data_IF_638972535663
#
_entry.id   IF_638972535663
#
_cell.length_a   1.000
_cell.length_b   1.000
_cell.length_c   1.000
_cell.angle_alpha   90.00
_cell.angle_beta   90.00
_cell.angle_gamma   90.00
#
_symmetry.space_group_name_H-M   'P 1'
#
loop_
_entity.id
_entity.type
_entity.pdbx_description
1 polymer ?
#
# COMPACT_ATOMS: atom_id res chain seq x y z
N UNK A 1 -5.38 -9.75 7.96
CA UNK A 1 -7.03 -10.46 8.18
C UNK A 1 -6.97 -10.75 9.78
N UNK A 2 -6.21 -11.64 10.47
CA UNK A 2 -6.16 -11.81 11.83
C UNK A 2 -6.50 -10.50 13.24
N UNK A 3 -5.77 -9.53 12.61
CA UNK A 3 -6.07 -8.17 13.56
C UNK A 3 -7.78 -8.10 12.97
N UNK A 4 -7.98 -7.79 12.01
CA UNK A 4 -9.77 -7.89 11.57
C UNK A 4 -10.74 -8.54 11.87
N UNK A 5 -10.27 -10.15 12.40
CA UNK A 5 -11.51 -11.29 12.60
C UNK A 5 -11.63 -11.08 14.41
N UNK A 6 -10.50 -10.92 14.46
CA UNK A 6 -10.54 -10.77 15.83
C UNK A 6 -10.50 -9.64 16.95
N UNK A 7 -11.08 -10.12 18.31
CA UNK A 7 -11.49 -8.65 19.17
C UNK A 7 -10.43 -7.49 19.23
N UNK A 8 -10.34 -6.46 18.89
CA UNK A 8 -9.69 -5.35 18.93
C UNK A 8 -8.28 -5.64 19.98
N UNK A 9 -8.86 -5.46 21.24
CA UNK A 9 -8.22 -5.91 22.28
C UNK A 9 -8.48 -7.65 22.77
N UNK A 10 -7.45 -8.01 22.65
CA UNK A 10 -5.83 -7.65 22.80
C UNK A 10 -5.00 -7.62 21.17
N UNK A 11 -5.89 -8.94 20.11
CA UNK A 11 -5.41 -9.06 18.96
C UNK A 11 -4.75 -7.73 17.87
N UNK A 12 -5.42 -6.79 17.94
CA UNK A 12 -4.85 -5.79 16.98
C UNK A 12 -3.85 -4.73 17.74
N UNK A 13 -3.48 -5.04 18.73
CA UNK A 13 -2.42 -4.85 19.64
C UNK A 13 -0.96 -5.64 19.46
N UNK A 14 -1.39 -6.53 19.90
CA UNK A 14 -0.32 -7.77 19.61
C UNK A 14 0.36 -8.11 17.64
N UNK A 15 -0.77 -7.77 16.76
CA UNK A 15 -0.48 -7.42 16.00
C UNK A 15 0.12 -6.32 15.26
N UNK A 16 -0.25 -5.26 15.75
CA UNK A 16 0.33 -4.12 15.64
C UNK A 16 1.95 -4.16 16.37
N UNK A 17 2.66 -4.71 17.32
CA UNK A 17 3.51 -4.49 18.19
C UNK A 17 4.32 -5.80 17.09
N UNK A 18 3.88 -6.66 16.90
CA UNK A 18 5.25 -7.84 15.95
C UNK A 18 5.14 -7.20 14.52
N UNK A 19 4.25 -6.35 13.38
CA UNK A 19 4.71 -5.91 12.99
C UNK A 19 5.51 -4.86 13.13
N UNK A 20 5.78 -3.85 14.11
CA UNK A 20 6.64 -2.88 14.05
C UNK A 20 7.84 -3.33 14.95
N UNK A 21 7.92 -4.50 15.92
CA UNK A 21 8.72 -5.69 15.85
C UNK A 21 9.65 -5.95 14.69
N UNK A 22 8.92 -6.93 13.79
CA UNK A 22 9.35 -7.18 11.86
C UNK A 22 10.51 -6.07 11.33
N UNK A 23 9.73 -5.26 11.34
CA UNK A 23 9.90 -3.91 10.96
C UNK A 23 11.21 -3.30 11.18
N UNK A 24 11.49 -3.43 12.23
CA UNK A 24 12.30 -2.38 12.80
C UNK A 24 13.81 -3.39 13.58
N UNK A 25 13.37 -4.21 13.30
CA UNK A 25 14.46 -5.39 13.75
C UNK A 25 15.10 -6.43 12.84
N UNK A 26 14.68 -7.39 12.01
CA UNK A 26 15.19 -8.20 11.50
C UNK A 26 15.16 -7.82 9.99
N UNK A 27 13.99 -7.26 9.22
CA UNK A 27 14.11 -6.03 8.45
C UNK A 27 14.91 -5.07 8.51
N UNK A 28 15.13 -4.48 9.28
CA UNK A 28 16.09 -3.54 9.60
C UNK A 28 15.99 -1.87 8.78
N UNK A 29 14.62 -1.89 8.76
CA UNK A 29 13.82 -0.59 8.25
C UNK A 29 13.96 0.63 9.13
N UNK A 30 14.84 1.54 8.51
CA UNK A 30 15.12 2.98 9.40
C UNK A 30 13.91 3.44 9.47
N UNK A 31 13.82 3.58 11.57
CA UNK A 31 12.29 4.26 11.75
C UNK A 31 12.05 5.11 11.84
N UNK A 32 12.64 6.09 11.32
CA UNK A 32 12.79 7.17 10.52
C UNK A 32 11.58 7.28 9.53
N UNK A 33 11.95 6.29 8.59
CA UNK A 33 11.32 6.25 7.46
C UNK A 33 9.72 5.38 7.73
N UNK A 34 9.71 4.35 8.74
CA UNK A 34 8.51 4.09 9.08
C UNK A 34 8.17 4.43 9.99
N UNK A 35 8.32 5.69 10.76
CA UNK A 35 7.51 6.71 11.29
C UNK A 35 7.31 7.75 10.38
N UNK A 36 7.87 8.25 9.13
CA UNK A 36 7.39 9.01 8.43
C UNK A 36 5.67 8.41 7.78
N UNK A 37 5.95 7.22 7.61
CA UNK A 37 5.03 6.50 6.62
C UNK A 37 3.81 6.38 7.63
N UNK A 38 3.91 6.16 8.70
CA UNK A 38 2.38 5.49 9.61
C UNK A 38 1.85 7.28 10.06
N UNK A 39 2.90 8.17 9.44
CA UNK A 39 2.16 9.94 9.61
C UNK A 39 1.12 10.00 9.02
N UNK A 40 1.10 9.25 7.66
CA UNK A 40 -0.60 9.77 6.86
C UNK A 40 -1.30 8.63 7.35
N UNK A 41 -1.58 7.54 7.76
CA UNK A 41 -2.49 6.86 8.01
C UNK A 41 -3.07 7.25 9.48
N UNK A 42 -2.16 7.52 10.08
CA UNK A 42 -2.40 7.95 11.57
C UNK A 42 -3.43 9.40 11.80
N UNK A 43 -2.98 10.68 10.79
CA UNK A 43 -4.35 11.60 10.79
C UNK A 43 -5.84 11.52 10.16
N UNK A 44 -5.88 10.33 9.18
CA UNK A 44 -6.77 9.98 8.54
C UNK A 44 -7.96 9.11 9.54
N UNK A 45 -6.74 8.51 10.41
CA UNK A 45 -7.47 7.05 11.49
C UNK A 45 -8.05 8.14 13.05
N UNK A 46 -7.38 8.86 13.33
CA UNK A 46 -8.04 10.40 14.08
C UNK A 46 -9.21 10.95 13.88
N UNK A 47 -9.34 11.72 12.33
CA UNK A 47 -10.19 11.86 12.10
C UNK A 47 -11.72 10.88 12.10
N UNK A 48 -11.19 9.92 11.80
CA UNK A 48 -12.13 8.83 11.59
C UNK A 48 -12.82 8.05 13.17
N UNK A 49 -11.88 8.34 14.21
CA UNK A 49 -12.00 7.64 15.29
C UNK A 49 -12.93 8.88 16.23
N UNK A 50 -12.94 10.17 15.66
CA UNK A 50 -13.64 11.48 16.12
C UNK A 50 -14.85 10.88 15.44
N UNK A 51 -15.30 10.99 14.43
CA UNK A 51 -16.48 10.64 14.05
C UNK A 51 -17.28 9.49 13.98
N UNK A 52 -16.13 8.51 14.69
CA UNK A 52 -17.04 6.88 14.99
C UNK A 52 -17.49 7.39 16.94
N UNK A 53 -17.04 8.58 17.42
CA UNK A 53 -17.53 8.48 18.56
C UNK A 53 -18.16 9.70 18.30
N UNK A 54 -18.77 10.76 17.66
CA UNK A 54 -19.79 11.46 17.80
C UNK A 54 -21.39 10.57 17.53
N UNK A 55 -22.24 10.79 18.43
CA UNK A 55 -23.25 10.75 17.98
C UNK A 55 -24.34 11.33 17.53
N UNK A 56 -25.59 11.63 16.98
CA UNK A 56 -26.65 12.79 16.63
C UNK A 56 -27.59 12.14 16.79
N UNK A 57 -28.53 12.34 18.07
CA UNK A 57 -29.92 11.67 18.35
C UNK A 57 -30.61 12.92 18.47
N UNK A 58 -31.71 12.40 18.99
CA UNK A 58 -32.95 13.59 18.97
C UNK A 58 -32.94 14.77 19.84
N UNK A 59 -31.84 14.47 20.38
CA UNK A 59 -31.65 15.67 21.58
C UNK A 59 -30.30 16.40 20.77
N UNK A 60 -29.77 16.50 19.64
CA UNK A 60 -28.74 17.19 19.39
C UNK A 60 -27.12 15.73 19.06
N UNK A 61 -25.81 16.52 19.31
CA UNK A 61 -24.57 16.72 19.39
C UNK A 61 -24.58 15.88 20.75
N UNK A 62 -24.08 14.64 20.82
CA UNK A 62 -23.86 13.96 22.15
C UNK A 62 -22.48 13.06 21.71
N UNK A 63 -21.69 12.37 22.59
CA UNK A 63 -20.81 11.15 23.33
C UNK A 63 -20.91 10.00 22.96
N UNK A 64 -21.36 9.04 22.19
CA UNK A 64 -22.03 7.61 22.10
C UNK A 64 -21.22 6.94 23.78
N UNK A 65 -22.69 6.11 24.18
CA UNK A 65 -22.52 5.59 25.26
C UNK A 65 -21.26 4.59 25.78
N UNK A 66 -20.23 4.15 24.28
CA UNK A 66 -19.57 3.12 24.38
C UNK A 66 -18.36 4.00 23.57
N UNK A 67 -18.03 5.42 23.60
CA UNK A 67 -17.35 6.26 22.99
C UNK A 67 -15.51 5.98 23.06
N UNK A 68 -14.94 5.17 24.00
CA UNK A 68 -13.86 4.41 24.77
C UNK A 68 -14.15 3.77 24.14
N UNK A 69 -14.67 2.58 23.59
CA UNK A 69 -14.47 1.42 23.43
C UNK A 69 -14.54 1.54 22.29
N UNK A 70 -15.31 2.22 21.30
CA UNK A 70 -15.27 2.06 19.91
C UNK A 70 -14.40 2.57 19.31
N UNK A 71 -13.98 4.55 20.15
CA UNK A 71 -12.68 4.78 19.37
C UNK A 71 -11.53 3.61 19.50
N UNK A 72 -11.01 3.11 20.52
CA UNK A 72 -9.88 2.45 21.23
C UNK A 72 -9.98 1.72 19.85
N UNK A 73 -11.35 0.08 20.03
CA UNK A 73 -10.92 -0.75 18.95
C UNK A 73 -10.86 -0.15 17.42
N UNK A 74 -11.65 1.07 17.14
CA UNK A 74 -11.28 1.37 15.49
C UNK A 74 -9.98 1.77 15.33
N UNK A 75 -9.17 2.82 16.25
CA UNK A 75 -7.99 2.63 16.16
C UNK A 75 -6.79 1.77 16.44
N UNK A 76 -7.22 0.65 16.71
CA UNK A 76 -5.94 -0.40 17.29
C UNK A 76 -6.32 -1.13 15.81
N UNK A 77 -7.49 -1.59 15.55
CA UNK A 77 -7.62 -2.02 14.04
C UNK A 77 -6.84 -1.47 13.02
N UNK A 78 -7.06 -0.24 13.19
CA UNK A 78 -6.61 0.27 11.64
C UNK A 78 -5.21 1.04 11.68
N UNK A 79 -4.31 0.59 13.20
CA UNK A 79 -2.92 1.02 13.10
C UNK A 79 -2.10 -0.43 13.03
N UNK A 80 -3.06 -1.45 13.05
CA UNK A 80 -2.40 -3.14 13.18
C UNK A 80 -2.29 -3.59 11.53
N UNK A 81 -3.43 -2.90 10.85
CA UNK A 81 -3.98 -3.06 9.86
C UNK A 81 -2.86 -2.36 8.63
N UNK A 82 -2.66 -0.94 9.13
CA UNK A 82 -1.52 0.05 8.81
C UNK A 82 -0.22 -0.71 8.50
N UNK A 83 -0.23 -1.08 9.55
CA UNK A 83 1.45 -1.54 10.51
C UNK A 83 1.85 -2.58 9.55
N UNK A 84 1.04 -3.46 9.27
CA UNK A 84 1.28 -4.71 8.58
C UNK A 84 1.26 -4.74 6.74
N UNK A 85 0.51 -3.68 6.50
CA UNK A 85 0.21 -3.33 5.29
C UNK A 85 1.96 -2.60 4.80
N UNK A 86 2.11 -1.78 6.09
CA UNK A 86 3.68 -1.20 6.03
C UNK A 86 5.10 -1.75 6.20
N UNK A 87 4.66 -2.57 6.99
CA UNK A 87 5.48 -4.11 6.95
C UNK A 87 5.86 -4.59 5.39
N UNK A 88 4.88 -4.88 4.92
CA UNK A 88 4.83 -5.50 3.31
C UNK A 88 5.08 -5.16 2.33
N UNK A 89 4.88 -3.48 2.44
CA UNK A 89 5.39 -2.48 1.59
C UNK A 89 7.06 -1.97 1.10
N UNK A 90 7.41 -2.14 2.58
CA UNK A 90 8.68 -1.52 2.94
C UNK A 90 10.08 -3.37 3.11
N UNK A 91 9.40 -4.28 2.73
CA UNK A 91 10.06 -6.14 2.56
C UNK A 91 9.65 -6.27 1.54
N UNK A 92 9.03 -5.93 0.40
CA UNK A 92 8.83 -7.11 -0.24
C UNK A 92 8.28 -6.02 -1.49
N UNK A 93 9.34 -5.88 -2.76
CA UNK A 93 8.89 -5.36 -3.79
C UNK A 93 7.69 -5.95 -4.75
N UNK A 94 6.99 -5.06 -5.93
CA UNK A 94 5.92 -5.18 -6.39
C UNK A 94 6.09 -6.24 -7.66
N UNK A 95 7.66 -6.22 -7.88
CA UNK A 95 7.92 -7.12 -8.66
C UNK A 95 7.90 -8.71 -8.33
N UNK A 96 7.90 -8.78 -7.12
CA UNK A 96 7.96 -9.90 -6.77
C UNK A 96 6.32 -10.69 -5.89
N UNK A 97 5.80 -9.52 -5.93
CA UNK A 97 4.03 -9.67 -5.08
C UNK A 97 3.42 -9.95 -6.44
N UNK A 98 3.25 -9.35 -7.84
CA UNK A 98 2.45 -10.11 -8.54
C UNK A 98 2.79 -11.23 -9.13
N UNK A 99 3.95 -11.74 -9.51
CA UNK A 99 3.85 -13.20 -10.01
C UNK A 99 3.35 -14.41 -8.71
N UNK A 100 3.79 -13.77 -7.32
CA UNK A 100 3.10 -14.39 -6.06
C UNK A 100 1.51 -14.81 -6.48
N UNK A 101 1.05 -13.36 -7.33
CA UNK A 101 -0.52 -13.42 -6.82
C UNK A 101 -1.57 -14.76 -8.26
N UNK A 102 -0.37 -15.52 -9.02
CA UNK A 102 -0.22 -16.52 -9.77
C UNK A 102 -1.06 -17.44 -8.95
N UNK A 103 -0.19 -17.85 -7.76
CA UNK A 103 -0.61 -19.00 -6.76
C UNK A 103 -1.87 -18.41 -6.03
N UNK A 104 -1.80 -17.34 -5.89
CA UNK A 104 -3.65 -17.00 -5.54
C UNK A 104 -4.33 -17.29 -6.22
N UNK A 105 -4.32 -17.71 -7.57
CA UNK A 105 -5.27 -18.05 -8.61
C UNK A 105 -6.04 -16.82 -9.46
N UNK A 106 -5.27 -15.62 -9.27
CA UNK A 106 -5.51 -14.65 -10.15
C UNK A 106 -5.61 -14.66 -11.49
N UNK A 107 -6.24 -14.29 -12.48
CA UNK A 107 -5.91 -14.29 -13.67
C UNK A 107 -4.40 -13.98 -14.75
N UNK A 108 -4.13 -14.55 -15.89
CA UNK A 108 -2.58 -14.33 -15.90
C UNK A 108 -2.69 -12.61 -16.27
N UNK A 109 -3.76 -12.61 -17.10
CA UNK A 109 -3.82 -10.97 -17.87
C UNK A 109 -3.88 -9.87 -17.35
N UNK A 110 -4.39 -10.22 -16.02
CA UNK A 110 -4.68 -8.88 -14.74
C UNK A 110 -2.80 -8.86 -14.25
N UNK A 111 -2.12 -9.86 -13.84
CA UNK A 111 -0.72 -10.26 -13.71
C UNK A 111 0.01 -8.65 -14.59
N UNK A 112 -0.33 -8.90 -15.79
CA UNK A 112 0.39 -9.24 -16.94
C UNK A 112 0.37 -7.24 -17.08
N UNK A 113 -1.07 -6.90 -17.69
CA UNK A 113 -1.06 -5.44 -17.18
C UNK A 113 -0.70 -4.94 -16.19
N UNK A 114 -1.19 -5.42 -14.73
CA UNK A 114 -0.49 -4.41 -13.74
C UNK A 114 1.29 -4.88 -13.45
N UNK A 115 2.27 -5.69 -14.20
CA UNK A 115 2.89 -5.53 -14.49
C UNK A 115 3.60 -4.62 -15.80
N UNK A 116 3.24 -4.23 -16.45
CA UNK A 116 3.24 -3.58 -17.36
C UNK A 116 2.55 -2.30 -16.87
N UNK A 117 1.80 -2.03 -16.34
CA UNK A 117 1.38 -0.92 -15.47
C UNK A 117 2.33 -0.42 -14.33
N UNK A 118 2.97 -0.61 -13.33
CA UNK A 118 3.76 -0.59 -12.94
C UNK A 118 5.21 -0.31 -13.46
N UNK A 119 5.43 -1.43 -14.45
CA UNK A 119 6.94 -0.78 -15.11
C UNK A 119 6.71 0.72 -15.75
N UNK A 120 5.65 1.04 -16.50
CA UNK A 120 5.38 2.24 -16.76
C UNK A 120 5.20 3.36 -16.11
N UNK A 121 4.85 3.35 -14.66
CA UNK A 121 4.44 4.00 -13.64
C UNK A 121 6.03 4.47 -13.17
N UNK A 122 7.52 4.03 -13.46
CA UNK A 122 8.45 4.71 -13.02
C UNK A 122 8.71 5.45 -14.12
N UNK A 123 8.75 4.95 -15.60
CA UNK A 123 9.07 5.90 -16.71
C UNK A 123 8.49 7.01 -16.90
N UNK A 124 7.00 6.82 -16.47
CA UNK A 124 5.93 8.17 -16.77
C UNK A 124 6.32 9.04 -15.40
N UNK A 125 6.66 8.52 -14.51
CA UNK A 125 7.00 9.69 -13.25
C UNK A 125 8.15 10.25 -13.62
N UNK A 126 9.29 9.32 -14.54
CA UNK A 126 10.18 10.46 -14.66
C UNK A 126 10.34 11.73 -15.71
N UNK A 127 9.31 11.08 -16.95
CA UNK A 127 8.92 12.21 -17.54
C UNK A 127 8.30 13.11 -16.80
N UNK A 128 7.46 12.95 -15.82
CA UNK A 128 6.49 13.78 -14.77
C UNK A 128 7.71 14.96 -14.87
N UNK A 129 8.67 14.34 -13.94
CA UNK A 129 9.60 15.39 -13.30
C UNK A 129 10.32 16.16 -14.35
N UNK A 130 10.66 15.61 -15.66
CA UNK A 130 11.59 16.34 -16.49
C UNK A 130 10.06 17.59 -17.05
N UNK A 131 9.18 17.49 -17.58
CA UNK A 131 8.34 17.78 -18.07
C UNK A 131 8.19 19.37 -16.45
N UNK A 132 7.89 18.98 -14.91
CA UNK A 132 7.85 19.88 -14.54
C UNK A 132 9.16 20.76 -13.71
N UNK A 133 10.36 19.89 -13.92
CA UNK A 133 11.37 21.36 -14.37
C UNK A 133 11.28 21.74 -15.21
N UNK A 134 11.23 21.79 -16.64
CA UNK A 134 10.80 22.59 -17.72
C UNK A 134 10.04 23.67 -17.49
N UNK A 135 8.95 23.34 -16.96
CA UNK A 135 7.67 24.01 -16.66
C UNK A 135 8.11 25.15 -15.56
N UNK A 136 8.60 24.62 -14.44
CA UNK A 136 8.91 25.53 -13.04
C UNK A 136 10.37 25.95 -13.90
N UNK A 137 11.03 25.83 -14.86
CA UNK A 137 11.94 27.10 -15.17
C UNK A 137 11.54 28.13 -16.18
N UNK A 138 10.06 28.06 -16.67
CA UNK A 138 9.81 28.80 -17.25
C UNK A 138 8.47 29.49 -16.63
N UNK A 139 8.65 30.10 -15.09
CA UNK A 139 7.57 30.50 -14.42
C UNK A 139 6.25 29.46 -13.88
N UNK A 140 6.13 28.36 -14.66
CA UNK A 140 4.61 27.86 -15.16
C UNK A 140 4.24 27.67 -13.88
N UNK A 141 4.79 27.60 -12.89
CA UNK A 141 3.86 27.21 -11.29
C UNK A 141 3.85 28.76 -10.29
N UNK A 142 4.45 29.99 -10.88
CA UNK A 142 4.64 31.21 -10.18
C UNK A 142 2.97 31.98 -9.74
N UNK A 143 2.13 31.21 -10.35
CA UNK A 143 0.90 31.69 -9.67
C UNK A 143 -0.27 30.55 -9.88
N UNK A 144 -1.68 30.46 -8.93
CA UNK A 144 -2.10 29.38 -8.86
C UNK A 144 -2.97 29.04 -10.62
N UNK A 145 -3.16 30.32 -11.56
CA UNK A 145 -3.54 30.46 -12.66
C UNK A 145 -2.51 29.34 -13.76
N UNK A 146 -1.70 29.63 -13.52
CA UNK A 146 -0.41 29.32 -14.04
C UNK A 146 -0.30 28.18 -13.73
N UNK A 147 -0.33 27.78 -12.50
CA UNK A 147 -0.49 26.56 -12.05
C UNK A 147 -1.34 25.10 -12.16
N UNK A 148 -2.79 25.86 -12.02
CA UNK A 148 -3.79 24.77 -12.92
C UNK A 148 -3.50 24.77 -14.45
N UNK A 149 -2.96 25.64 -15.12
CA UNK A 149 -2.81 25.55 -16.81
C UNK A 149 -1.47 25.01 -17.06
N UNK A 150 -0.50 24.79 -16.45
CA UNK A 150 0.86 23.65 -16.49
C UNK A 150 0.24 22.19 -15.83
N UNK A 151 -0.20 22.72 -14.83
CA UNK A 151 -0.73 20.76 -14.44
C UNK A 151 -1.18 20.18 -15.23
N UNK A 152 -2.25 20.76 -16.20
CA UNK A 152 -3.20 20.52 -16.93
C UNK A 152 -2.07 20.27 -18.42
N UNK A 153 -1.89 20.99 -18.89
CA UNK A 153 -0.46 20.65 -19.77
C UNK A 153 0.61 19.58 -19.48
N UNK A 154 1.01 19.59 -18.46
CA UNK A 154 1.86 18.19 -17.95
C UNK A 154 0.94 16.89 -17.99
N UNK A 155 -0.19 16.80 -17.26
CA UNK A 155 -1.05 15.54 -17.76
C UNK A 155 -1.52 14.88 -19.22
N UNK A 156 -1.62 16.14 -20.48
CA UNK A 156 -1.94 15.79 -20.98
C UNK A 156 -0.25 15.11 -22.08
N UNK A 157 0.69 15.74 -21.74
CA UNK A 157 1.83 15.28 -22.32
C UNK A 157 2.34 13.80 -21.72
N UNK A 158 1.78 13.86 -20.60
CA UNK A 158 2.06 12.42 -19.82
C UNK A 158 1.18 11.44 -20.98
N UNK A 159 -0.13 11.70 -20.85
CA UNK A 159 -0.91 10.88 -21.38
C UNK A 159 -0.58 10.49 -22.93
N UNK A 160 -0.31 11.61 -23.09
CA UNK A 160 0.48 11.31 -25.32
C UNK A 160 1.58 10.14 -24.81
N UNK A 161 2.84 10.68 -23.81
CA UNK A 161 3.67 9.76 -23.69
C UNK A 161 3.58 7.92 -23.38
N UNK A 162 2.37 8.13 -22.97
CA UNK A 162 2.17 6.73 -22.00
C UNK A 162 1.57 6.10 -23.40
N UNK A 163 0.77 7.22 -24.18
CA UNK A 163 0.31 5.91 -25.07
C UNK A 163 1.08 5.68 -26.56
N UNK A 164 2.12 6.50 -26.40
CA UNK A 164 3.63 6.34 -27.35
C UNK A 164 4.38 5.29 -27.19
N UNK A 165 4.09 4.94 -25.66
CA UNK A 165 5.30 4.26 -25.45
C UNK A 165 4.51 2.80 -24.64
N UNK A 166 3.20 2.54 -24.94
CA UNK A 166 2.57 1.44 -25.18
C UNK A 166 2.51 1.08 -26.09
N UNK A 167 2.31 1.91 -27.31
CA UNK A 167 2.59 1.18 -28.72
C UNK A 167 3.85 0.60 -29.27
N UNK A 168 5.07 1.44 -28.83
CA UNK A 168 6.46 1.21 -28.95
C UNK A 168 6.60 0.05 -28.24
N UNK A 169 5.72 -0.68 -27.07
CA UNK A 169 6.22 -1.70 -26.43
C UNK A 169 5.29 -3.11 -27.04
N UNK A 170 4.27 -2.83 -27.59
CA UNK A 170 3.28 -3.71 -28.57
C UNK A 170 3.78 -4.30 -29.69
N UNK A 171 4.33 -2.96 -30.01
CA UNK A 171 5.18 -3.28 -31.51
C UNK A 171 6.75 -4.09 -31.21
N UNK A 172 7.24 -3.77 -30.42
CA UNK A 172 8.46 -4.35 -29.62
C UNK A 172 8.05 -5.47 -29.05
N UNK A 173 7.52 -5.83 -28.45
CA UNK A 173 6.73 -7.12 -28.20
C UNK A 173 6.54 -8.39 -29.35
N UNK A 174 5.83 -7.79 -30.23
CA UNK A 174 5.30 -8.27 -31.47
C UNK A 174 6.26 -8.52 -32.25
N UNK A 175 7.59 -7.98 -32.40
CA UNK A 175 8.76 -8.60 -32.86
C UNK A 175 9.46 -9.43 -32.48
N UNK A 176 9.41 -9.82 -31.22
CA UNK A 176 9.68 -10.61 -30.36
C UNK A 176 8.86 -12.18 -30.47
N UNK A 177 8.22 -12.24 -30.96
CA UNK A 177 6.89 -13.22 -31.21
C UNK A 177 5.93 -13.25 -29.97
N UNK A 178 5.55 -12.51 -29.86
CA UNK A 178 4.69 -12.88 -28.64
C UNK A 178 3.48 -12.81 -29.13
N UNK A 179 2.68 -14.01 -29.12
CA UNK A 179 2.02 -14.60 -29.36
C UNK A 179 0.63 -15.08 -28.81
N UNK A 180 0.76 -15.38 -27.14
CA UNK A 180 -0.56 -15.82 -26.05
C UNK A 180 -0.30 -14.75 -24.85
N UNK A 181 1.03 -14.15 -24.43
CA UNK A 181 0.88 -13.45 -23.15
C UNK A 181 2.50 -13.32 -22.73
N UNK A 182 2.38 -12.19 -21.94
CA UNK A 182 3.75 -11.99 -21.19
C UNK A 182 4.23 -13.08 -20.35
N UNK A 183 4.84 -14.48 -21.02
CA UNK A 183 5.50 -15.17 -19.97
C UNK A 183 6.85 -14.78 -19.92
N UNK A 184 7.17 -14.47 -18.01
CA UNK A 184 8.47 -13.92 -17.86
C UNK A 184 8.63 -15.45 -16.69
N UNK A 185 10.18 -15.74 -16.69
CA UNK A 185 10.38 -16.45 -15.79
C UNK A 185 10.76 -16.29 -14.26
N UNK A 186 9.93 -16.24 -13.67
CA UNK A 186 10.25 -15.54 -12.31
C UNK A 186 11.69 -16.06 -11.59
N UNK A 187 12.11 -14.91 -11.20
CA UNK A 187 13.04 -15.66 -10.10
C UNK A 187 12.78 -15.55 -8.70
N UNK A 188 12.31 -16.95 -7.92
CA UNK A 188 12.17 -17.44 -7.10
C UNK A 188 13.11 -17.44 -5.79
N UNK A 189 13.32 -17.08 -5.30
CA UNK A 189 14.70 -17.59 -4.02
C UNK A 189 13.51 -18.82 -3.15
N UNK A 190 14.40 -19.83 -2.91
CA UNK A 190 13.21 -20.70 -1.96
C UNK A 190 13.40 -20.29 -0.52
N UNK A 191 11.82 -19.96 -0.11
CA UNK A 191 11.83 -19.86 1.52
C UNK A 191 12.04 -21.03 2.56
N UNK A 192 13.19 -20.50 3.85
CA UNK A 192 13.29 -21.76 4.65
C UNK A 192 12.58 -21.83 5.37
N UNK A 193 11.87 -23.60 5.10
CA UNK A 193 11.15 -24.04 6.40
C UNK A 193 11.35 -23.47 7.19
N UNK A 194 12.05 -23.14 8.32
CA UNK A 194 12.44 -22.80 9.54
C UNK A 194 11.22 -21.16 9.59
N UNK A 195 11.46 -20.59 8.62
CA UNK A 195 10.48 -18.88 8.53
C UNK A 195 9.83 -19.27 8.12
N UNK A 196 8.89 -20.40 7.49
CA UNK A 196 7.32 -20.59 7.47
C UNK A 196 7.11 -21.17 8.52
N UNK A 197 7.82 -22.35 9.14
CA UNK A 197 7.19 -22.38 10.62
C UNK A 197 7.47 -21.54 11.70
N UNK A 198 8.27 -20.78 11.77
CA UNK A 198 8.33 -19.52 12.95
C UNK A 198 7.18 -18.42 12.48
N UNK A 199 6.66 -18.71 11.19
CA UNK A 199 5.86 -17.41 10.71
C UNK A 199 4.27 -18.08 11.38
N UNK A 200 4.28 -19.55 10.69
CA UNK A 200 2.69 -20.07 10.87
C UNK A 200 2.74 -20.00 12.85
N UNK A 201 3.84 -20.41 13.13
CA UNK A 201 3.70 -20.29 14.99
C UNK A 201 3.64 -19.11 15.55
N UNK A 202 4.12 -18.57 15.01
CA UNK A 202 4.05 -16.59 15.71
C UNK A 202 2.52 -16.57 15.29
N UNK A 203 1.54 -16.61 14.13
CA UNK A 203 0.54 -16.51 14.17
C UNK A 203 -0.64 -16.71 15.03
N UNK A 204 -0.46 -18.18 14.59
CA UNK A 204 -1.04 -19.12 16.05
C UNK A 204 -0.80 -18.91 17.13
N UNK A 205 0.39 -18.37 17.48
CA UNK A 205 0.84 -17.31 19.11
C UNK A 205 -0.21 -16.86 19.20
N UNK A 206 -0.27 -15.40 18.09
CA UNK A 206 -1.51 -14.38 18.33
C UNK A 206 -3.00 -14.95 18.61
N UNK A 207 -3.47 -15.91 17.66
CA UNK A 207 -4.52 -16.08 17.71
C UNK A 207 -5.48 -16.95 19.06
N UNK A 208 -4.19 -17.83 19.50
CA UNK A 208 -4.32 -18.47 20.72
C UNK A 208 -4.62 -17.22 21.99
N UNK A 209 -3.30 -16.39 21.98
CA UNK A 209 -3.34 -15.35 23.33
C UNK A 209 -4.61 -14.50 23.05
N UNK A 210 -5.03 -14.04 22.05
CA UNK A 210 -6.04 -13.36 21.79
C UNK A 210 -7.17 -14.04 22.15
N UNK A 211 -7.83 -15.06 21.88
CA UNK A 211 -9.13 -15.87 22.61
C UNK A 211 -8.77 -16.04 24.17
N UNK A 212 -7.67 -16.35 24.38
CA UNK A 212 -7.79 -16.55 26.06
C UNK A 212 -7.58 -15.33 26.53
N UNK A 213 -7.19 -14.40 26.27
CA UNK A 213 -7.22 -12.98 27.08
C UNK A 213 -8.64 -12.39 26.36
N UNK A 214 -9.24 -12.74 25.59
CA UNK A 214 -10.59 -12.16 25.45
C UNK A 214 -12.24 -12.60 26.57
#
# INVERSE_FOLDING_TARGET
>A
VIALVLPAWPASALVGVLAVALALGPAGVPARTFGRAVRWPSAFIAVGAVTAVVEVGSGGLGWAPDAATRAGALVGHALAGSAAVLLLATTTPMSDLLPALRRARVPAAVIEVASVVYRLLFVLLDSLHTIREAQTARMGYSSLRRAYRSSGALAAAVLIRSWDRARRMQEGLAGRGLETGLRVLPETLPSSTAFLAATGVGLAGIVAASLGLA
#
